data_IF_740654813576
#
_entry.id   IF_740654813576
#
_cell.length_a   1.000
_cell.length_b   1.000
_cell.length_c   1.000
_cell.angle_alpha   90.00
_cell.angle_beta   90.00
_cell.angle_gamma   90.00
#
_symmetry.space_group_name_H-M   'P 1'
#
loop_
_entity.id
_entity.type
_entity.pdbx_description
1 polymer ?
#
# COMPACT_ATOMS: atom_id res chain seq x y z
N UNK A 1 -16.00 22.09 24.70
CA UNK A 1 -14.98 21.19 24.42
C UNK A 1 -14.74 21.20 22.67
N UNK A 2 -13.53 21.06 22.49
CA UNK A 2 -13.73 21.09 20.84
C UNK A 2 -13.08 19.67 20.47
N UNK A 3 -13.30 18.96 19.59
CA UNK A 3 -12.84 17.40 19.13
C UNK A 3 -11.59 17.62 18.70
N UNK A 4 -10.70 17.37 19.27
CA UNK A 4 -9.16 16.83 18.46
C UNK A 4 -9.69 15.66 17.72
N UNK A 5 -9.67 16.70 16.15
CA UNK A 5 -9.81 15.62 14.63
C UNK A 5 -8.47 15.60 14.68
N UNK A 6 -8.27 14.35 14.39
CA UNK A 6 -6.83 13.77 14.33
C UNK A 6 -6.56 13.94 12.77
N UNK A 7 -7.40 14.51 11.58
CA UNK A 7 -7.18 14.32 10.80
C UNK A 7 -6.23 15.08 10.00
N UNK A 8 -5.64 16.02 10.44
CA UNK A 8 -5.02 17.27 10.08
C UNK A 8 -3.27 16.13 9.96
N UNK A 9 -2.72 15.24 10.74
CA UNK A 9 -1.84 14.27 10.15
C UNK A 9 -0.95 13.47 9.35
N UNK A 10 -2.34 13.30 8.71
CA UNK A 10 -1.88 12.23 7.30
C UNK A 10 -1.33 12.61 6.68
N UNK A 11 -1.52 14.03 6.06
CA UNK A 11 -0.38 14.76 4.61
C UNK A 11 0.80 14.95 4.95
N UNK A 12 1.28 14.50 6.40
CA UNK A 12 2.85 14.80 6.19
C UNK A 12 3.26 13.26 6.65
N UNK A 13 2.67 12.42 6.48
CA UNK A 13 2.67 10.75 6.33
C UNK A 13 2.52 10.16 4.72
N UNK A 14 2.40 10.41 3.72
CA UNK A 14 1.55 10.56 2.32
C UNK A 14 3.01 9.65 2.08
N UNK A 15 3.60 9.14 1.34
CA UNK A 15 4.45 8.56 0.71
C UNK A 15 4.79 9.12 -0.93
N UNK A 16 5.60 9.75 -1.17
CA UNK A 16 6.08 10.54 -2.22
C UNK A 16 5.86 9.80 -3.36
N UNK A 17 6.55 8.19 -3.39
CA UNK A 17 5.73 7.18 -4.35
C UNK A 17 4.44 6.81 -4.18
N UNK A 18 3.95 6.81 -5.80
CA UNK A 18 2.53 6.30 -5.87
C UNK A 18 2.45 5.29 -4.77
N UNK A 19 1.08 4.99 -4.51
CA UNK A 19 0.42 3.85 -3.75
C UNK A 19 -0.80 3.42 -4.80
N UNK A 20 -0.81 1.62 -5.16
CA UNK A 20 -1.99 1.55 -5.27
C UNK A 20 -2.34 -0.10 -4.16
N UNK A 21 -3.72 -0.21 -3.89
CA UNK A 21 -3.87 -1.11 -3.24
C UNK A 21 -4.45 -2.18 -4.34
N UNK A 22 -3.98 -3.58 -4.33
CA UNK A 22 -4.53 -4.80 -5.06
C UNK A 22 -5.21 -5.95 -4.16
N UNK A 23 -6.08 -6.71 -4.75
CA UNK A 23 -6.74 -7.76 -4.32
C UNK A 23 -5.64 -8.77 -4.11
N UNK A 24 -5.68 -9.58 -3.03
CA UNK A 24 -4.17 -11.12 -3.02
C UNK A 24 -4.47 -11.60 -4.63
N UNK A 25 -5.52 -12.04 -5.08
CA UNK A 25 -5.86 -12.64 -6.17
C UNK A 25 -4.86 -12.03 -7.52
N UNK A 26 -4.85 -10.86 -7.60
CA UNK A 26 -4.47 -9.59 -8.66
C UNK A 26 -2.80 -9.07 -8.35
N UNK A 27 -2.05 -9.93 -7.05
CA UNK A 27 -1.38 -9.31 -6.67
C UNK A 27 0.12 -9.73 -7.93
N UNK A 28 0.10 -10.84 -8.04
CA UNK A 28 0.77 -11.54 -9.08
C UNK A 28 1.43 -11.13 -10.23
N UNK A 29 -0.42 -10.60 -10.83
CA UNK A 29 -0.18 -10.37 -12.47
C UNK A 29 -0.28 -8.66 -12.00
N UNK A 30 -0.26 -7.84 -11.52
CA UNK A 30 -0.58 -6.25 -10.88
C UNK A 30 1.27 -6.15 -10.77
N UNK A 31 1.83 -6.73 -10.01
CA UNK A 31 3.71 -6.41 -10.15
C UNK A 31 4.32 -6.84 -11.17
N UNK A 32 4.00 -8.41 -11.78
CA UNK A 32 4.37 -8.30 -13.18
C UNK A 32 4.12 -7.55 -14.73
N UNK A 33 2.63 -6.89 -14.64
CA UNK A 33 2.46 -6.00 -15.61
C UNK A 33 3.31 -4.36 -15.46
N UNK A 34 3.31 -3.88 -13.94
CA UNK A 34 4.34 -2.80 -14.00
C UNK A 34 5.39 -2.79 -14.21
N UNK A 35 6.08 -4.02 -13.64
CA UNK A 35 7.68 -4.49 -14.32
C UNK A 35 7.54 -4.23 -15.79
N UNK A 36 6.62 -4.69 -16.77
CA UNK A 36 6.76 -5.13 -17.78
C UNK A 36 6.60 -4.15 -18.40
N UNK A 37 5.64 -2.78 -17.69
CA UNK A 37 5.80 -1.37 -18.52
C UNK A 37 7.19 -0.96 -17.50
N UNK A 38 8.09 -1.33 -17.18
CA UNK A 38 9.21 -0.51 -16.88
C UNK A 38 9.63 0.18 -15.64
N UNK A 39 8.63 -0.43 -14.41
CA UNK A 39 8.28 0.28 -13.09
C UNK A 39 8.93 -0.56 -12.43
N UNK A 40 9.50 0.02 -11.39
CA UNK A 40 10.41 -0.61 -10.20
C UNK A 40 9.36 -0.65 -9.00
N UNK A 41 8.77 -1.80 -8.54
CA UNK A 41 8.04 -1.98 -8.05
C UNK A 41 8.62 -2.46 -6.37
N UNK A 42 7.60 -1.90 -5.20
CA UNK A 42 7.44 -2.39 -4.18
C UNK A 42 6.50 -2.79 -3.64
N UNK A 43 6.90 -3.46 -2.35
CA UNK A 43 5.52 -4.32 -1.93
C UNK A 43 5.09 -4.08 -0.45
N UNK A 44 3.72 -3.90 0.06
CA UNK A 44 3.19 -4.72 1.31
C UNK A 44 2.49 -5.63 1.47
N UNK A 45 2.14 -6.50 1.92
CA UNK A 45 1.89 -7.63 1.76
C UNK A 45 1.47 -8.21 3.35
N UNK A 46 0.70 -9.60 2.97
CA UNK A 46 0.57 -9.82 4.68
C UNK A 46 0.01 -11.47 4.19
N UNK A 47 -0.32 -11.75 2.53
CA UNK A 47 -0.62 -13.39 2.41
C UNK A 47 0.43 -13.69 1.40
N UNK A 48 0.29 -12.41 0.30
CA UNK A 48 1.13 -12.90 -0.46
C UNK A 48 2.69 -13.24 -0.42
N UNK A 49 3.55 -14.39 -0.70
CA UNK A 49 4.47 -14.40 -0.86
C UNK A 49 5.39 -13.67 -1.69
N UNK A 50 5.32 -12.92 -2.72
CA UNK A 50 6.34 -12.17 -3.44
C UNK A 50 6.44 -12.70 -4.35
N UNK A 51 6.95 -11.84 -5.76
CA UNK A 51 7.65 -12.28 -6.31
C UNK A 51 9.12 -12.19 -7.25
N UNK A 52 9.83 -12.62 -8.26
CA UNK A 52 11.25 -11.94 -8.68
C UNK A 52 11.04 -10.51 -9.03
N UNK A 53 9.64 -10.05 -9.33
CA UNK A 53 9.60 -9.00 -9.85
C UNK A 53 9.92 -7.50 -9.27
N UNK A 54 9.36 -8.07 -7.73
CA UNK A 54 9.39 -6.78 -6.19
C UNK A 54 11.50 -6.59 -6.42
N UNK A 55 11.03 -5.05 -6.36
CA UNK A 55 12.59 -4.67 -6.03
C UNK A 55 12.72 -5.05 -4.13
N UNK A 56 11.37 -5.00 -3.76
CA UNK A 56 11.50 -5.01 -1.98
C UNK A 56 10.07 -5.10 -1.26
N UNK A 57 10.03 -5.94 -0.36
CA UNK A 57 8.72 -6.16 0.19
C UNK A 57 8.85 -6.55 1.34
N UNK A 58 7.52 -5.96 1.98
CA UNK A 58 7.49 -6.08 3.40
C UNK A 58 6.35 -6.96 3.68
N UNK A 59 6.39 -7.84 4.73
CA UNK A 59 5.18 -8.74 5.46
C UNK A 59 4.41 -8.14 6.77
N UNK A 60 3.53 -7.78 6.30
CA UNK A 60 2.96 -7.35 7.21
C UNK A 60 2.07 -7.73 8.85
N UNK A 61 1.81 -7.83 10.07
CA UNK A 61 1.03 -8.40 10.79
C UNK A 61 -0.15 -9.01 9.93
N UNK A 62 -0.70 -10.22 10.76
CA UNK A 62 -1.81 -10.69 10.38
C UNK A 62 -3.26 -9.54 10.53
N UNK A 63 -3.02 -9.20 11.93
CA UNK A 63 -3.90 -8.87 12.88
C UNK A 63 -4.56 -7.54 12.18
N UNK A 64 -5.40 -6.52 12.52
CA UNK A 64 -5.35 -5.53 12.03
C UNK A 64 -4.89 -4.36 12.98
N UNK A 65 -4.67 -4.59 14.11
CA UNK A 65 -3.97 -3.74 15.16
C UNK A 65 -2.66 -3.66 14.93
N UNK A 66 -2.08 -4.92 14.61
CA UNK A 66 -0.52 -4.93 14.23
C UNK A 66 -0.70 -4.04 13.02
N UNK A 67 -1.02 -4.82 12.15
CA UNK A 67 -0.98 -4.07 10.43
C UNK A 67 -1.34 -2.35 10.89
N UNK A 68 -2.13 -1.96 11.50
CA UNK A 68 -2.62 -0.38 11.81
C UNK A 68 -1.33 0.34 12.65
N UNK A 69 -0.64 -0.40 13.22
CA UNK A 69 0.44 0.07 14.25
C UNK A 69 1.40 0.30 13.14
N UNK A 70 2.25 -0.76 12.20
CA UNK A 70 3.26 -0.79 11.61
C UNK A 70 3.15 0.04 9.98
N UNK A 71 2.05 0.10 9.62
CA UNK A 71 1.35 1.10 8.21
C UNK A 71 2.34 1.76 8.03
N UNK A 72 2.54 2.75 8.59
CA UNK A 72 3.28 4.52 8.43
C UNK A 72 4.56 4.15 8.66
N UNK A 73 5.01 3.36 9.14
CA UNK A 73 6.64 2.88 9.04
C UNK A 73 6.49 2.22 7.87
N UNK A 74 6.18 0.93 7.52
CA UNK A 74 6.41 0.39 6.34
C UNK A 74 5.56 1.28 4.99
N UNK A 75 5.03 2.16 5.30
CA UNK A 75 4.95 2.61 3.99
C UNK A 75 6.13 3.63 3.91
N UNK A 76 6.85 4.87 4.72
CA UNK A 76 7.91 5.43 4.36
C UNK A 76 9.10 4.47 4.45
N UNK A 77 9.20 2.98 4.91
CA UNK A 77 10.32 2.41 4.49
C UNK A 77 10.17 1.84 3.08
N UNK A 78 9.42 1.63 2.57
CA UNK A 78 9.17 1.31 1.31
C UNK A 78 9.16 2.33 0.38
N UNK A 79 8.76 3.95 0.60
CA UNK A 79 8.77 4.90 -0.33
C UNK A 79 10.63 5.39 -0.25
N UNK A 80 11.03 5.00 0.63
CA UNK A 80 12.47 5.35 0.53
C UNK A 80 13.23 3.72 -0.01
N UNK A 81 13.06 2.62 -0.59
CA UNK A 81 13.34 1.61 -0.74
C UNK A 81 13.68 1.99 -2.77
N UNK A 82 13.36 2.56 -3.22
CA UNK A 82 13.80 3.25 -4.49
C UNK A 82 12.47 2.73 -5.52
N UNK A 83 11.41 2.49 -5.23
CA UNK A 83 10.56 2.17 -6.05
C UNK A 83 9.57 3.23 -6.92
N UNK A 84 9.02 2.99 -8.16
CA UNK A 84 8.44 3.98 -9.05
C UNK A 84 6.72 4.01 -8.39
N UNK A 85 6.31 2.89 -7.78
CA UNK A 85 5.29 2.11 -7.00
C UNK A 85 5.14 1.22 -5.81
N UNK A 86 4.40 1.75 -5.19
CA UNK A 86 3.88 0.98 -3.97
C UNK A 86 2.58 0.02 -4.05
N UNK A 87 2.89 -1.02 -4.26
CA UNK A 87 1.85 -2.26 -4.36
C UNK A 87 1.18 -2.60 -3.10
N UNK A 88 0.55 -2.29 -2.10
CA UNK A 88 0.02 -2.74 -1.43
C UNK A 88 -1.35 -4.34 -1.32
N UNK A 89 -0.89 -5.07 -0.82
CA UNK A 89 -2.44 -5.84 -0.63
C UNK A 89 -3.33 -5.61 -0.13
N UNK A 90 -4.38 -5.55 -0.67
CA UNK A 90 -6.04 -5.08 -0.06
C UNK A 90 -6.35 -5.99 1.57
N UNK A 91 -6.36 -5.41 2.82
CA UNK A 91 -6.46 -5.66 3.66
C UNK A 91 -7.70 -6.20 3.50
N UNK A 92 -8.86 -6.91 4.64
CA UNK A 92 -10.00 -7.72 4.31
C UNK A 92 -11.43 -6.04 4.69
N UNK A 93 -11.88 -6.93 4.11
CA UNK A 93 -13.27 -5.44 4.61
C UNK A 93 -13.98 -5.41 5.55
N UNK A 94 -13.36 -6.02 6.77
CA UNK A 94 -14.65 -6.44 8.12
C UNK A 94 -14.37 -5.11 9.19
N UNK A 95 -14.99 -4.99 9.13
CA UNK A 95 -15.41 -3.47 10.47
C UNK A 95 -13.98 -3.49 11.64
N UNK A 96 -13.32 -4.48 11.73
CA UNK A 96 -12.17 -3.90 12.58
C UNK A 96 -10.84 -4.04 12.04
N UNK A 97 -10.88 -3.92 10.47
CA UNK A 97 -9.95 -3.42 9.07
C UNK A 97 -10.32 -1.82 8.94
N UNK A 98 -11.36 -1.56 9.52
CA UNK A 98 -11.80 0.28 8.29
C UNK A 98 -11.08 0.71 8.36
N UNK A 99 -10.70 1.23 10.12
CA UNK A 99 -9.31 2.08 10.30
C UNK A 99 -8.22 2.30 9.37
N UNK A 100 -7.54 0.86 8.91
CA UNK A 100 -6.89 0.28 8.00
C UNK A 100 -7.06 0.77 6.84
N UNK A 101 -8.33 0.51 6.27
CA UNK A 101 -8.58 0.90 4.97
C UNK A 101 -9.09 1.86 4.71
N UNK A 102 -9.36 3.04 5.59
CA UNK A 102 -9.19 4.48 5.43
C UNK A 102 -7.97 4.95 5.09
N UNK A 103 -6.92 4.34 5.88
CA UNK A 103 -5.48 5.43 6.15
C UNK A 103 -5.09 5.04 4.60
N UNK A 104 -5.13 3.87 4.17
CA UNK A 104 -5.02 2.97 2.96
C UNK A 104 -5.15 4.03 1.60
N UNK A 105 -6.46 4.01 1.73
CA UNK A 105 -7.20 4.96 0.81
C UNK A 105 -6.78 6.41 1.02
N UNK A 106 -6.56 6.80 1.79
CA UNK A 106 -5.61 8.12 1.76
C UNK A 106 -4.60 8.31 1.47
N UNK A 107 -3.71 6.92 1.77
CA UNK A 107 -2.38 7.27 0.99
C UNK A 107 -2.48 6.70 -0.52
N UNK A 108 -3.05 6.41 -1.07
CA UNK A 108 -3.65 5.99 -2.32
C UNK A 108 -3.86 7.23 -3.30
N UNK A 109 -4.33 8.24 -2.83
CA UNK A 109 -4.78 9.19 -3.78
C UNK A 109 -3.84 9.63 -4.80
N UNK A 110 -2.81 9.64 -4.97
CA UNK A 110 -2.18 9.92 -5.58
C UNK A 110 -1.67 8.62 -6.68
N UNK A 111 -2.58 7.66 -6.49
CA UNK A 111 -2.04 6.10 -7.34
C UNK A 111 -2.54 6.09 -8.72
N UNK A 112 -3.16 6.87 -9.30
CA UNK A 112 -4.42 6.88 -10.14
C UNK A 112 -3.65 6.52 -11.29
N UNK A 113 -2.51 7.81 -12.22
CA UNK A 113 -1.97 7.04 -13.04
C UNK A 113 -1.08 5.45 -13.24
N UNK A 114 -0.92 5.03 -11.92
CA UNK A 114 -0.55 3.77 -11.69
C UNK A 114 -1.77 2.40 -12.09
N UNK A 115 -2.64 2.89 -11.36
CA UNK A 115 -4.01 2.37 -11.40
C UNK A 115 -4.47 1.87 -12.83
N UNK A 116 -4.04 2.84 -13.52
CA UNK A 116 -4.70 3.15 -15.01
C UNK A 116 -3.80 2.02 -15.87
N UNK A 117 -2.35 1.59 -16.10
CA UNK A 117 -1.33 0.63 -16.28
C UNK A 117 -1.94 -0.86 -16.08
N UNK A 118 -2.58 -0.72 -14.71
CA UNK A 118 -2.98 -1.98 -14.10
C UNK A 118 -4.99 -2.42 -14.67
N UNK A 119 -5.43 -1.48 -15.69
CA UNK A 119 -6.83 -1.54 -16.32
C UNK A 119 -8.00 -2.29 -14.93
N UNK A 120 -7.34 -1.31 -13.58
CA UNK A 120 -8.73 -1.37 -12.61
C UNK A 120 -9.27 -0.12 -12.27
#
# INVERSE_FOLDING_TARGET
>A
AAPRVSGALDSHYAPATPVVVVELARLSYAVAQLHAAGKRVVTIQREWEGNAYALATRMMPAAAGGYAHDLYADLRAMDHAGGDVIVVEAPPVTQDWAGVNDRLRRAAFNGQSVANILNF
#
